data_IF_402164046439
#
_entry.id   IF_402164046439
#
_cell.length_a   1.000
_cell.length_b   1.000
_cell.length_c   1.000
_cell.angle_alpha   90.00
_cell.angle_beta   90.00
_cell.angle_gamma   90.00
#
_symmetry.space_group_name_H-M   'P 1'
#
loop_
_entity.id
_entity.type
_entity.pdbx_description
1 polymer ?
#
# COMPACT_ATOMS: atom_id res chain seq x y z
N UNK A 1 16.18 14.91 16.69
CA UNK A 1 16.85 14.38 18.01
C UNK A 1 16.07 13.59 18.06
N UNK A 2 16.97 12.41 18.83
CA UNK A 2 16.53 11.07 19.46
C UNK A 2 15.16 11.05 20.90
N UNK A 3 13.75 10.64 20.38
CA UNK A 3 12.28 10.24 21.59
C UNK A 3 12.26 12.40 21.45
N UNK A 4 12.59 12.73 20.53
CA UNK A 4 11.47 14.33 20.06
C UNK A 4 10.22 14.33 20.17
N UNK A 5 9.56 12.70 20.11
CA UNK A 5 7.69 12.86 20.05
C UNK A 5 7.57 12.60 21.96
N UNK A 6 8.22 12.35 22.55
CA UNK A 6 8.05 12.27 24.30
C UNK A 6 7.90 14.21 25.24
N UNK A 7 7.39 13.98 25.85
CA UNK A 7 7.64 14.93 26.34
C UNK A 7 8.56 14.98 27.29
N UNK A 8 8.81 16.07 27.27
CA UNK A 8 10.73 16.47 28.14
C UNK A 8 11.53 17.06 26.77
N UNK A 9 11.42 16.20 25.49
CA UNK A 9 12.12 16.70 24.79
C UNK A 9 13.51 17.52 24.11
N UNK A 10 14.43 17.44 24.15
CA UNK A 10 15.86 18.65 24.00
C UNK A 10 15.21 18.75 22.71
N UNK A 11 14.24 20.04 22.16
CA UNK A 11 14.32 20.51 21.07
C UNK A 11 15.07 21.90 20.62
N UNK A 12 16.30 22.07 22.02
CA UNK A 12 16.77 23.69 21.54
C UNK A 12 17.04 23.47 20.23
N UNK A 13 17.65 22.89 19.39
CA UNK A 13 18.12 22.77 18.03
C UNK A 13 16.87 22.93 16.73
N UNK A 14 15.92 22.82 17.17
CA UNK A 14 14.24 23.01 16.41
C UNK A 14 13.86 24.42 16.07
N UNK A 15 13.73 25.10 15.05
CA UNK A 15 13.16 26.29 14.72
C UNK A 15 11.86 26.03 15.36
N UNK A 16 11.79 27.29 15.53
CA UNK A 16 10.51 27.54 16.03
C UNK A 16 9.29 27.33 14.80
N UNK A 17 7.48 26.98 15.48
CA UNK A 17 6.66 26.75 14.06
C UNK A 17 6.17 27.76 13.72
N UNK A 18 5.89 28.00 12.36
CA UNK A 18 5.42 29.36 12.29
C UNK A 18 4.31 29.35 11.88
N UNK A 19 3.62 29.93 12.91
CA UNK A 19 1.59 30.21 12.14
C UNK A 19 1.30 30.54 10.80
N UNK A 20 0.91 29.63 10.44
CA UNK A 20 -0.04 29.75 8.70
C UNK A 20 -1.31 29.89 8.91
N UNK A 21 -2.13 31.13 7.69
CA UNK A 21 -3.05 31.15 7.64
C UNK A 21 -3.90 29.38 7.33
N UNK A 22 -5.16 29.66 8.39
CA UNK A 22 -5.59 27.96 8.05
C UNK A 22 -6.71 28.53 7.16
N UNK A 23 -7.11 27.16 6.35
CA UNK A 23 -7.93 27.23 5.22
C UNK A 23 -9.50 27.62 5.94
N UNK A 24 -10.44 28.69 5.27
CA UNK A 24 -11.55 28.80 5.42
C UNK A 24 -12.20 27.61 4.95
N UNK A 25 -12.14 26.70 5.61
CA UNK A 25 -13.37 25.20 5.33
C UNK A 25 -14.04 24.75 6.61
N UNK A 26 -15.07 24.49 6.36
CA UNK A 26 -16.05 23.74 7.27
C UNK A 26 -15.33 22.29 7.35
N UNK A 27 -14.91 22.28 8.19
CA UNK A 27 -14.70 20.83 9.20
C UNK A 27 -16.22 19.81 9.35
N UNK A 28 -16.17 18.66 8.66
CA UNK A 28 -17.26 18.17 8.35
C UNK A 28 -16.85 16.22 9.04
N UNK A 29 -17.94 15.68 9.43
CA UNK A 29 -17.65 13.99 9.00
C UNK A 29 -17.06 13.20 8.28
N UNK A 30 -16.66 12.39 8.23
CA UNK A 30 -15.98 11.72 7.07
C UNK A 30 -17.53 10.47 6.87
N UNK A 31 -18.42 10.60 5.81
CA UNK A 31 -19.47 9.62 5.58
C UNK A 31 -18.90 8.23 4.93
N UNK A 32 -17.84 8.09 4.21
CA UNK A 32 -17.48 6.98 3.51
C UNK A 32 -16.79 6.21 4.82
N UNK A 33 -16.47 4.37 4.16
CA UNK A 33 -16.02 4.11 5.35
C UNK A 33 -14.39 4.26 5.56
N UNK A 34 -13.86 3.34 6.49
CA UNK A 34 -12.37 3.93 6.69
C UNK A 34 -11.71 3.07 5.78
N UNK A 35 -10.44 3.11 5.21
CA UNK A 35 -9.30 2.39 4.96
C UNK A 35 -8.68 1.74 6.16
N UNK A 36 -9.08 0.33 5.81
CA UNK A 36 -8.48 -0.78 7.25
C UNK A 36 -8.05 -1.66 6.65
N UNK A 37 -7.14 -2.76 7.34
CA UNK A 37 -6.14 -4.00 7.23
C UNK A 37 -7.26 -4.66 7.07
N UNK A 38 -7.65 -5.43 5.53
CA UNK A 38 -8.90 -6.14 5.33
C UNK A 38 -8.37 -7.52 5.91
N UNK A 39 -7.10 -8.07 4.95
CA UNK A 39 -6.56 -9.51 5.46
C UNK A 39 -4.74 -9.34 5.41
N UNK A 40 -4.52 -10.70 5.49
CA UNK A 40 -2.70 -10.94 5.68
C UNK A 40 -2.19 -11.78 4.67
N UNK A 41 -1.82 -11.57 3.76
CA UNK A 41 -1.23 -12.40 2.70
C UNK A 41 0.39 -12.89 3.27
N UNK A 42 0.96 -14.17 2.92
CA UNK A 42 2.02 -14.51 3.17
C UNK A 42 3.03 -15.05 2.15
N UNK A 43 3.52 -13.83 1.85
CA UNK A 43 4.24 -14.25 0.11
C UNK A 43 5.72 -15.11 0.02
N UNK A 44 5.93 -15.31 -1.16
CA UNK A 44 7.06 -16.29 -1.35
C UNK A 44 7.83 -15.71 -1.80
N UNK A 45 9.03 -16.15 -0.60
CA UNK A 45 10.46 -15.93 -1.31
C UNK A 45 10.34 -16.92 -2.34
N UNK A 46 10.59 -16.31 -4.03
CA UNK A 46 11.46 -16.35 -5.13
C UNK A 46 11.96 -16.06 -5.59
N UNK A 47 13.28 -15.91 -5.34
CA UNK A 47 14.73 -14.90 -5.39
C UNK A 47 15.64 -14.27 -4.37
N UNK A 48 16.98 -14.48 -5.42
CA UNK A 48 17.66 -13.53 -4.45
C UNK A 48 18.38 -12.76 -5.40
N UNK A 49 18.43 -11.46 -5.39
CA UNK A 49 19.65 -11.04 -6.43
C UNK A 49 20.12 -9.67 -5.92
N UNK A 50 21.68 -9.85 -5.90
CA UNK A 50 22.74 -8.63 -5.45
C UNK A 50 22.27 -8.41 -4.10
N UNK A 51 21.81 -9.40 -3.13
CA UNK A 51 21.59 -9.08 -1.62
C UNK A 51 20.25 -8.48 -1.52
N UNK A 52 19.38 -8.83 -2.56
CA UNK A 52 17.76 -7.93 -2.28
C UNK A 52 17.03 -9.57 -2.19
N UNK A 53 15.81 -9.63 -1.67
CA UNK A 53 15.03 -10.85 -1.42
C UNK A 53 14.23 -10.24 -1.92
N UNK A 54 13.89 -11.31 -3.39
CA UNK A 54 12.69 -11.06 -3.89
C UNK A 54 11.38 -12.17 -3.64
N UNK A 55 9.96 -11.39 -3.50
CA UNK A 55 8.82 -12.18 -2.98
C UNK A 55 7.59 -11.94 -3.93
N UNK A 56 6.67 -12.95 -3.76
CA UNK A 56 5.51 -12.74 -4.77
C UNK A 56 4.32 -12.90 -3.96
N UNK A 57 3.38 -11.75 -4.21
CA UNK A 57 2.50 -12.03 -3.28
C UNK A 57 0.98 -12.89 -3.68
N UNK A 58 1.40 -13.50 -4.84
CA UNK A 58 0.48 -14.70 -5.89
C UNK A 58 -0.63 -13.45 -6.35
N UNK A 59 -1.18 -12.49 -6.24
CA UNK A 59 -1.72 -11.51 -6.16
C UNK A 59 -1.64 -10.22 -6.32
N UNK A 60 -2.05 -9.26 -7.01
CA UNK A 60 -1.95 -7.92 -6.89
C UNK A 60 -2.96 -7.26 -6.19
N UNK A 61 -2.45 -6.16 -5.39
CA UNK A 61 -2.94 -5.78 -4.51
C UNK A 61 -2.38 -4.48 -3.62
N UNK A 62 -3.77 -3.41 -3.13
CA UNK A 62 -2.95 -2.35 -2.29
C UNK A 62 -2.54 -2.35 -0.96
N UNK A 63 -1.83 -2.19 -0.43
CA UNK A 63 -1.03 -2.86 0.57
C UNK A 63 0.04 -2.30 1.41
N UNK A 64 0.85 -2.71 2.32
CA UNK A 64 1.51 -2.77 2.68
C UNK A 64 2.86 -4.35 3.39
N UNK A 65 3.80 -3.78 3.09
CA UNK A 65 4.43 -5.39 3.77
C UNK A 65 5.04 -4.64 5.18
N UNK A 66 4.75 -5.83 6.01
CA UNK A 66 5.45 -5.73 7.77
C UNK A 66 6.36 -6.80 7.46
N UNK A 67 7.49 -6.08 8.48
CA UNK A 67 8.62 -6.37 8.77
C UNK A 67 9.10 -6.91 10.10
N UNK A 68 9.97 -7.52 10.26
CA UNK A 68 10.77 -7.57 11.73
C UNK A 68 12.45 -7.02 11.38
N UNK A 69 12.47 -6.31 11.83
CA UNK A 69 13.78 -5.61 12.25
C UNK A 69 14.74 -5.89 12.89
N UNK A 70 16.03 -6.65 12.22
CA UNK A 70 16.74 -7.47 13.09
C UNK A 70 18.23 -6.57 13.26
N UNK A 71 18.13 -5.32 12.00
CA UNK A 71 19.35 -4.87 11.74
C UNK A 71 20.02 -4.13 13.16
N UNK A 72 21.48 -3.48 12.92
CA UNK A 72 21.83 -2.76 13.45
C UNK A 72 21.74 -1.60 13.84
N UNK A 73 21.72 -0.79 14.84
CA UNK A 73 21.72 1.04 14.90
C UNK A 73 22.05 1.43 14.05
N UNK A 74 21.34 2.51 13.31
CA UNK A 74 21.80 3.47 11.64
C UNK A 74 21.58 1.89 10.76
N UNK A 75 21.53 1.11 10.68
CA UNK A 75 21.36 0.05 9.26
C UNK A 75 19.86 0.54 8.49
N UNK A 76 20.23 0.93 7.13
CA UNK A 76 19.05 0.74 6.43
C UNK A 76 18.42 -0.30 5.87
N UNK A 77 17.50 -0.49 5.93
CA UNK A 77 16.09 -1.92 5.54
C UNK A 77 15.60 -1.00 4.53
N UNK A 78 15.47 -1.12 3.40
CA UNK A 78 14.75 -0.73 1.90
C UNK A 78 13.82 -1.82 1.67
N UNK A 79 12.73 -1.13 1.34
CA UNK A 79 11.51 -2.11 0.45
C UNK A 79 10.97 -1.51 -0.76
N UNK A 80 11.39 -1.99 -2.21
CA UNK A 80 10.74 -2.07 -3.29
C UNK A 80 9.61 -2.61 -3.62
N UNK A 81 8.79 -2.09 -4.72
CA UNK A 81 7.39 -3.03 -4.90
C UNK A 81 7.03 -2.34 -6.39
N UNK A 82 6.63 -3.71 -7.01
CA UNK A 82 6.13 -3.59 -8.41
C UNK A 82 5.16 -4.59 -8.59
N UNK A 83 4.42 -4.40 -9.60
CA UNK A 83 3.59 -5.31 -9.88
C UNK A 83 3.94 -6.59 -10.77
N UNK A 84 5.16 -5.98 -11.47
CA UNK A 84 5.73 -7.02 -12.44
C UNK A 84 6.93 -7.14 -12.59
N UNK A 85 7.61 -8.52 -12.97
CA UNK A 85 9.12 -8.40 -12.81
C UNK A 85 9.59 -8.44 -14.41
N UNK A 86 11.05 -8.22 -14.60
CA UNK A 86 11.09 -8.11 -16.08
C UNK A 86 11.49 -10.02 -16.58
N UNK A 87 12.57 -10.03 -17.40
CA UNK A 87 12.85 -10.95 -18.08
C UNK A 87 13.55 -11.38 -17.20
N UNK A 88 14.69 -11.66 -16.34
CA UNK A 88 15.86 -11.66 -15.73
C UNK A 88 15.37 -11.95 -14.62
N UNK A 89 13.71 -11.93 -13.96
CA UNK A 89 13.33 -12.14 -13.23
C UNK A 89 13.48 -11.14 -11.81
N UNK A 90 14.02 -9.93 -12.18
CA UNK A 90 14.08 -8.63 -11.22
C UNK A 90 12.94 -8.00 -11.00
N UNK A 91 12.36 -7.05 -10.11
CA UNK A 91 11.45 -5.74 -10.33
C UNK A 91 11.83 -5.09 -11.24
N UNK A 92 10.32 -5.71 -12.07
CA UNK A 92 10.04 -3.76 -13.10
C UNK A 92 9.30 -2.95 -12.40
N UNK A 93 10.20 -1.73 -13.16
CA UNK A 93 9.40 -0.14 -12.33
C UNK A 93 8.82 0.55 -13.69
N UNK A 94 8.63 -0.13 -14.79
CA UNK A 94 8.03 0.68 -15.92
C UNK A 94 6.81 1.08 -15.90
N UNK A 95 6.04 0.32 -15.40
CA UNK A 95 4.42 0.42 -15.31
C UNK A 95 4.13 1.54 -14.12
N UNK A 96 4.92 2.08 -12.92
CA UNK A 96 5.14 2.48 -12.05
C UNK A 96 5.66 4.49 -12.53
N UNK A 97 6.34 4.33 -13.98
CA UNK A 97 7.02 5.48 -14.24
C UNK A 97 8.08 5.10 -14.38
N UNK A 98 9.14 4.02 -13.87
CA UNK A 98 10.35 4.01 -14.33
C UNK A 98 11.00 4.35 -13.10
N UNK A 99 12.33 4.90 -12.99
CA UNK A 99 13.47 4.91 -11.67
C UNK A 99 12.80 6.62 -11.10
N UNK A 100 11.89 7.34 -11.87
CA UNK A 100 11.75 8.55 -11.15
C UNK A 100 10.14 8.69 -9.96
N UNK A 101 9.36 7.26 -9.95
CA UNK A 101 8.25 7.03 -9.46
C UNK A 101 8.17 5.57 -8.85
N UNK A 102 9.75 5.10 -8.15
CA UNK A 102 9.50 3.72 -7.12
C UNK A 102 8.39 4.12 -5.78
N UNK A 103 7.93 2.91 -6.14
CA UNK A 103 7.62 3.07 -4.47
C UNK A 103 8.51 2.38 -3.75
N UNK A 104 8.90 2.73 -2.76
CA UNK A 104 9.98 2.43 -1.96
C UNK A 104 9.53 2.94 -0.61
N UNK A 105 10.04 2.08 0.71
CA UNK A 105 10.22 2.54 1.70
C UNK A 105 11.47 2.22 2.21
N UNK A 106 11.89 3.33 3.51
CA UNK A 106 13.29 2.51 3.85
C UNK A 106 12.83 3.40 5.37
N UNK A 107 13.52 2.49 6.20
CA UNK A 107 13.58 2.09 7.84
C UNK A 107 14.78 2.28 8.06
N UNK A 108 15.30 3.26 8.96
CA UNK A 108 16.39 3.26 10.04
C UNK A 108 16.25 2.72 11.30
N UNK A 109 17.09 1.56 11.30
CA UNK A 109 17.03 1.24 12.46
C UNK A 109 17.64 1.40 13.58
N UNK A 110 17.19 0.84 14.86
CA UNK A 110 17.41 1.26 16.21
C UNK A 110 18.45 0.73 16.76
N UNK A 111 18.70 -0.45 16.54
CA UNK A 111 19.62 -1.80 17.06
C UNK A 111 18.25 -2.92 18.04
N UNK A 112 16.94 -2.77 17.61
CA UNK A 112 16.60 -3.41 18.20
C UNK A 112 15.54 -4.45 17.70
N UNK A 113 15.12 -5.27 17.79
CA UNK A 113 14.22 -6.17 17.09
C UNK A 113 12.63 -5.56 17.31
N UNK A 114 12.30 -4.56 15.80
CA UNK A 114 10.87 -4.24 16.21
C UNK A 114 10.16 -4.51 14.62
N UNK A 115 9.05 -4.30 15.15
CA UNK A 115 7.87 -4.44 13.85
C UNK A 115 7.77 -3.38 13.45
N UNK A 116 7.92 -3.46 11.39
CA UNK A 116 8.37 -1.94 11.06
C UNK A 116 6.95 -2.11 9.72
N UNK A 117 6.56 -0.98 9.56
CA UNK A 117 5.29 -0.69 8.22
C UNK A 117 5.39 0.85 8.39
N UNK A 118 4.99 1.29 7.22
CA UNK A 118 4.39 2.64 7.00
C UNK A 118 3.47 2.46 7.62
N UNK A 119 3.22 3.45 8.50
CA UNK A 119 1.95 4.19 9.18
C UNK A 119 1.00 4.68 8.69
N UNK A 120 1.07 5.70 7.60
CA UNK A 120 0.47 6.42 6.37
C UNK A 120 0.81 6.51 4.85
N UNK A 121 1.24 5.04 4.86
CA UNK A 121 1.67 5.12 3.30
C UNK A 121 0.97 3.29 2.94
N UNK A 122 0.49 3.22 1.81
CA UNK A 122 0.31 1.74 1.12
C UNK A 122 0.89 2.03 -0.20
N UNK A 123 1.27 0.87 -1.00
CA UNK A 123 1.46 0.70 -2.20
C UNK A 123 0.75 -0.52 -2.92
N UNK A 124 0.43 -0.17 -4.54
CA UNK A 124 0.18 -0.69 -5.43
C UNK A 124 1.05 -2.47 -6.01
N UNK A 125 1.22 -3.52 -5.66
CA UNK A 125 2.06 -4.59 -6.01
C UNK A 125 1.81 -5.65 -5.71
N UNK A 126 2.33 -6.66 -7.04
CA UNK A 126 2.35 -8.27 -6.62
C UNK A 126 3.95 -8.70 -6.00
N UNK A 127 4.87 -7.91 -6.83
CA UNK A 127 6.07 -8.15 -6.02
C UNK A 127 6.29 -7.30 -5.19
N UNK A 128 7.35 -7.72 -4.28
CA UNK A 128 8.11 -6.68 -3.22
C UNK A 128 9.81 -7.08 -3.35
N UNK A 129 10.64 -6.21 -3.24
CA UNK A 129 12.18 -6.86 -2.71
C UNK A 129 12.43 -6.03 -1.30
N UNK A 130 13.26 -6.77 -0.65
CA UNK A 130 14.02 -6.32 0.60
C UNK A 130 15.00 -6.35 0.76
N UNK A 131 16.08 -5.18 1.29
CA UNK A 131 17.34 -5.08 1.28
C UNK A 131 17.56 -4.60 2.71
N UNK A 132 19.07 -5.20 3.55
CA UNK A 132 19.09 -4.87 4.44
C UNK A 132 18.74 -6.22 5.51
N UNK A 133 18.76 -6.05 6.67
CA UNK A 133 18.65 -7.31 7.95
C UNK A 133 17.36 -6.96 8.37
N UNK A 134 16.65 -7.98 7.30
CA UNK A 134 14.80 -8.05 8.19
C UNK A 134 14.31 -9.18 7.53
N UNK A 135 13.58 -9.77 8.54
CA UNK A 135 12.60 -10.90 7.58
C UNK A 135 11.15 -10.39 7.39
N UNK A 136 10.18 -10.77 7.00
CA UNK A 136 8.99 -10.29 5.95
C UNK A 136 8.09 -11.43 6.95
N UNK A 137 7.50 -10.45 7.91
CA UNK A 137 6.19 -11.53 8.63
C UNK A 137 4.93 -11.58 7.76
N UNK A 138 4.38 -10.67 7.58
CA UNK A 138 3.71 -10.82 5.94
C UNK A 138 3.27 -9.60 5.03
N UNK A 139 2.12 -9.34 4.35
CA UNK A 139 1.59 -8.39 3.74
C UNK A 139 0.09 -7.63 3.94
N UNK A 140 0.20 -6.62 4.24
CA UNK A 140 -1.26 -6.35 4.94
C UNK A 140 -2.02 -5.37 3.70
N UNK A 141 -3.60 -6.18 3.39
CA UNK A 141 -4.33 -5.64 1.83
C UNK A 141 -4.84 -4.82 2.61
N UNK A 142 -4.62 -3.36 2.39
CA UNK A 142 -5.59 -2.76 3.13
C UNK A 142 -6.19 -1.87 1.75
N UNK A 143 -7.38 -1.53 2.19
CA UNK A 143 -8.48 -0.35 1.15
C UNK A 143 -9.95 0.19 2.02
N UNK A 144 -10.33 0.54 1.76
CA UNK A 144 -11.40 0.97 2.06
C UNK A 144 -12.74 0.22 2.63
N UNK A 145 -13.32 -0.38 3.77
CA UNK A 145 -13.83 -1.05 4.45
C UNK A 145 -15.34 -1.11 3.61
N UNK A 146 -15.40 -1.53 2.95
CA UNK A 146 -16.70 -1.83 1.88
C UNK A 146 -17.02 -3.14 1.92
N UNK A 147 -17.99 -3.47 2.08
CA UNK A 147 -18.54 -4.91 1.72
C UNK A 147 -19.04 -5.20 0.59
N UNK A 148 -18.79 -6.76 -0.07
CA UNK A 148 -19.05 -7.52 -1.37
C UNK A 148 -20.21 -7.73 -1.13
N UNK A 149 -21.20 -7.21 -1.71
CA UNK A 149 -22.67 -7.37 -1.62
C UNK A 149 -23.34 -8.43 -2.82
N UNK A 150 -22.56 -8.76 -3.46
CA UNK A 150 -23.19 -9.39 -4.61
C UNK A 150 -22.22 -11.23 -4.61
N UNK A 151 -22.74 -11.72 -5.60
CA UNK A 151 -22.59 -13.11 -5.95
C UNK A 151 -22.74 -13.59 -7.07
N UNK A 152 -21.32 -14.65 -7.84
CA UNK A 152 -21.08 -15.23 -9.25
C UNK A 152 -20.93 -15.85 -9.36
N UNK A 153 -21.59 -16.93 -10.10
CA UNK A 153 -20.76 -18.14 -10.12
C UNK A 153 -21.57 -18.74 -11.46
N UNK A 154 -20.62 -19.42 -12.35
CA UNK A 154 -20.99 -20.04 -13.70
C UNK A 154 -20.15 -21.41 -13.81
N UNK A 155 -20.20 -22.21 -14.75
CA UNK A 155 -19.96 -23.19 -15.40
C UNK A 155 -18.30 -22.55 -15.99
N UNK A 156 -18.63 -21.89 -16.56
CA UNK A 156 -16.99 -21.15 -17.67
C UNK A 156 -15.98 -20.57 -16.06
N UNK A 157 -14.87 -21.10 -15.76
CA UNK A 157 -13.93 -20.69 -15.12
C UNK A 157 -13.62 -19.12 -15.33
N UNK A 158 -13.04 -18.81 -16.77
CA UNK A 158 -12.44 -17.74 -16.99
C UNK A 158 -13.69 -16.31 -16.45
N UNK A 159 -15.01 -16.68 -16.73
CA UNK A 159 -16.28 -15.52 -16.31
C UNK A 159 -15.92 -15.53 -14.51
N UNK A 160 -15.84 -16.40 -13.63
CA UNK A 160 -15.69 -16.81 -12.46
C UNK A 160 -14.74 -15.93 -11.69
N UNK A 161 -13.15 -16.17 -12.36
CA UNK A 161 -12.06 -15.25 -12.45
C UNK A 161 -12.41 -14.08 -12.57
N UNK A 162 -12.61 -13.36 -13.48
CA UNK A 162 -13.16 -12.22 -14.03
C UNK A 162 -13.82 -11.65 -13.18
N UNK A 163 -14.80 -12.13 -12.62
CA UNK A 163 -15.58 -11.56 -11.15
C UNK A 163 -15.22 -11.05 -10.37
N UNK A 164 -14.01 -12.03 -9.76
CA UNK A 164 -13.42 -12.18 -8.49
C UNK A 164 -12.52 -10.95 -8.80
N UNK A 165 -11.52 -11.04 -10.01
CA UNK A 165 -10.31 -10.01 -10.23
C UNK A 165 -11.16 -8.61 -10.40
N UNK A 166 -11.94 -8.66 -10.90
CA UNK A 166 -13.09 -7.02 -10.94
C UNK A 166 -13.25 -6.79 -9.56
N UNK A 167 -13.68 -7.15 -8.85
CA UNK A 167 -13.81 -7.23 -7.32
C UNK A 167 -12.53 -6.61 -6.48
N UNK A 168 -11.44 -7.18 -6.70
CA UNK A 168 -10.29 -7.19 -5.70
C UNK A 168 -9.62 -5.49 -6.70
N UNK A 169 -9.41 -5.45 -8.05
CA UNK A 169 -9.22 -3.98 -9.00
C UNK A 169 -10.04 -3.11 -8.31
N UNK A 170 -11.62 -3.65 -8.20
CA UNK A 170 -11.92 -2.12 -7.87
C UNK A 170 -11.73 -1.83 -6.03
N UNK A 171 -11.46 -2.88 -5.30
CA UNK A 171 -11.69 -2.20 -4.20
C UNK A 171 -9.53 -2.04 -4.27
N UNK A 172 -8.78 -2.66 -4.70
CA UNK A 172 -7.13 -2.06 -4.47
C UNK A 172 -6.90 -0.65 -4.88
N UNK A 173 -8.76 0.24 -5.67
CA UNK A 173 -8.56 1.56 -6.04
C UNK A 173 -9.49 2.44 -4.89
N UNK A 174 -9.82 1.64 -3.95
CA UNK A 174 -10.92 2.56 -2.95
C UNK A 174 -9.95 2.80 -1.86
N UNK A 175 -9.06 4.03 -2.08
CA UNK A 175 -8.77 4.56 -0.41
C UNK A 175 -9.28 6.38 -0.01
N UNK A 176 -10.56 6.31 0.65
CA UNK A 176 -11.72 7.25 0.41
C UNK A 176 -12.24 7.21 -0.49
N UNK A 177 -12.96 8.30 -1.00
CA UNK A 177 -14.57 8.84 -1.16
C UNK A 177 -14.19 8.11 -2.84
N UNK A 178 -13.23 8.74 -3.71
CA UNK A 178 -13.22 8.85 -4.89
C UNK A 178 -12.31 7.55 -5.08
N UNK A 179 -12.83 6.48 -6.25
CA UNK A 179 -12.12 5.78 -6.81
C UNK A 179 -10.59 6.26 -7.19
N UNK A 180 -9.14 5.49 -7.36
CA UNK A 180 -7.88 6.07 -8.15
C UNK A 180 -8.03 5.28 -9.21
N UNK A 181 -7.35 6.02 -10.46
CA UNK A 181 -6.76 5.43 -11.90
C UNK A 181 -6.18 4.02 -11.41
N UNK A 182 -5.22 4.27 -10.42
CA UNK A 182 -3.69 2.66 -9.91
C UNK A 182 -3.52 3.07 -8.88
N UNK A 183 -2.98 2.17 -8.27
CA UNK A 183 -2.68 1.63 -6.43
C UNK A 183 -1.50 1.93 -6.81
N UNK A 184 -0.35 1.38 -7.50
CA UNK A 184 0.80 1.63 -7.76
C UNK A 184 1.59 3.09 -7.88
N UNK A 185 1.09 4.10 -8.88
CA UNK A 185 1.28 5.32 -9.44
C UNK A 185 0.86 6.58 -8.84
N UNK A 186 0.03 6.90 -9.04
CA UNK A 186 -0.82 8.19 -9.32
C UNK A 186 -1.12 8.20 -7.96
N UNK A 187 -2.15 7.16 -7.56
CA UNK A 187 -3.02 7.09 -6.14
C UNK A 187 -3.73 8.11 -5.36
N UNK A 188 -4.75 8.79 -6.39
CA UNK A 188 -5.29 9.94 -6.41
C UNK A 188 -6.64 9.41 -7.17
N UNK A 189 -7.70 9.95 -6.31
CA UNK A 189 -8.81 9.67 -6.73
C UNK A 189 -9.62 10.54 -8.25
N UNK A 190 -9.92 9.53 -9.11
CA UNK A 190 -10.29 10.67 -10.47
C UNK A 190 -11.47 10.77 -10.60
N UNK A 191 -13.02 11.39 -10.94
CA UNK A 191 -14.13 11.40 -11.05
C UNK A 191 -14.51 11.00 -12.91
N UNK A 192 -13.44 10.67 -13.71
CA UNK A 192 -13.65 9.85 -14.90
C UNK A 192 -13.55 8.28 -14.80
N UNK A 193 -12.83 7.59 -13.53
CA UNK A 193 -12.80 6.75 -13.14
C UNK A 193 -13.68 6.28 -12.21
N UNK A 194 -13.99 7.21 -11.30
CA UNK A 194 -15.23 7.04 -10.43
C UNK A 194 -16.78 6.98 -11.36
N UNK A 195 -17.23 7.49 -12.48
CA UNK A 195 -17.87 7.56 -13.23
C UNK A 195 -18.04 6.29 -14.26
N UNK A 196 -16.94 5.71 -14.35
CA UNK A 196 -17.17 4.75 -15.07
C UNK A 196 -17.16 3.65 -14.59
N UNK A 197 -16.80 3.52 -13.35
CA UNK A 197 -16.85 2.38 -12.57
C UNK A 197 -17.60 2.31 -11.57
N UNK A 198 -18.45 3.06 -11.46
CA UNK A 198 -19.92 3.87 -10.38
C UNK A 198 -21.06 2.58 -10.37
N UNK A 199 -21.88 2.15 -11.77
CA UNK A 199 -22.87 1.79 -12.14
C UNK A 199 -22.29 0.36 -11.32
N UNK A 200 -21.21 -0.68 -11.94
CA UNK A 200 -20.36 -2.03 -11.46
C UNK A 200 -20.40 -1.74 -10.22
N UNK A 201 -19.92 -0.94 -9.43
CA UNK A 201 -19.55 -0.48 -8.05
C UNK A 201 -20.54 -0.88 -7.11
N UNK A 202 -21.36 -0.39 -7.73
CA UNK A 202 -22.79 -0.77 -6.97
C UNK A 202 -23.97 -1.71 -7.04
N UNK A 203 -23.59 -2.07 -8.16
CA UNK A 203 -24.13 -3.70 -8.08
C UNK A 203 -23.48 -4.59 -7.67
N UNK A 204 -22.00 -4.47 -6.94
CA UNK A 204 -21.03 -5.24 -6.50
C UNK A 204 -21.04 -5.25 -5.17
N UNK A 205 -20.92 -3.93 -4.70
CA UNK A 205 -20.41 -3.63 -3.46
C UNK A 205 -21.47 -2.80 -2.97
N UNK A 206 -20.84 -2.38 -1.33
CA UNK A 206 -21.86 -1.71 -0.19
C UNK A 206 -21.46 -0.44 -0.85
N UNK A 207 -21.38 0.42 -1.97
CA UNK A 207 -20.14 1.72 -2.25
C UNK A 207 -21.47 2.54 -2.48
N UNK A 208 -22.69 3.07 -1.69
CA UNK A 208 -23.66 4.00 -1.49
C UNK A 208 -22.79 5.42 -1.38
N UNK A 209 -22.05 5.34 -0.34
CA UNK A 209 -21.60 6.84 -0.36
C UNK A 209 -20.03 7.23 -0.87
#
# INVERSE_FOLDING_TARGET
PEGWQYPGADLSGWKPAQPVHAPETLLEEQTCPPDRVIRKLYPILIGEYDGRKIYDCRENIAGRVVLSCLGKKGECITVRHAEELAADGTLDFESAGGSDQLQQDHYICDGRIQTLHPLFCWHGFRYFETEGSCEVLCVEVIHTDVAVTSSFSCSDPVLNWLYEAYIRTQLDNYHGCVPSDCPHRERLGYTGDGQLTAETAMLLLDAKE
#
